data_IF_354186695317
#
_entry.id   IF_354186695317
#
_cell.length_a   1.000
_cell.length_b   1.000
_cell.length_c   1.000
_cell.angle_alpha   90.00
_cell.angle_beta   90.00
_cell.angle_gamma   90.00
#
_symmetry.space_group_name_H-M   'P 1'
#
loop_
_entity.id
_entity.type
_entity.pdbx_description
1 polymer ?
#
# COMPACT_ATOMS: atom_id res chain seq x y z
N UNK A 1 -8.81 -15.01 13.58
CA UNK A 1 -7.51 -15.47 13.10
C UNK A 1 -6.90 -16.23 14.11
N UNK A 2 -5.78 -17.05 13.57
CA UNK A 2 -5.23 -18.00 15.03
C UNK A 2 -3.80 -16.75 15.01
N UNK A 3 -3.33 -16.74 16.75
CA UNK A 3 -2.39 -15.87 16.69
C UNK A 3 -1.03 -17.15 16.25
N UNK A 4 -0.30 -16.77 15.03
CA UNK A 4 0.04 -17.85 14.56
C UNK A 4 1.93 -17.09 13.64
N UNK A 5 2.24 -17.57 13.37
CA UNK A 5 3.20 -16.93 12.52
C UNK A 5 3.54 -17.26 11.17
N UNK A 6 3.69 -16.26 9.99
CA UNK A 6 3.30 -16.39 8.63
C UNK A 6 4.60 -15.67 7.93
N UNK A 7 5.07 -16.66 6.87
CA UNK A 7 5.83 -16.40 5.94
C UNK A 7 5.24 -15.29 4.40
N UNK A 8 5.28 -13.97 4.39
CA UNK A 8 5.02 -13.45 3.49
C UNK A 8 6.10 -13.70 2.15
N UNK A 9 4.51 -14.10 1.05
CA UNK A 9 5.24 -14.43 0.08
C UNK A 9 4.68 -13.29 -1.31
N UNK A 10 5.13 -13.10 -2.06
CA UNK A 10 5.33 -12.49 -3.13
C UNK A 10 4.12 -12.59 -3.91
N UNK A 11 4.10 -13.83 -4.34
CA UNK A 11 2.70 -14.73 -4.84
C UNK A 11 2.15 -15.62 -3.96
N UNK A 12 0.77 -15.20 -3.22
CA UNK A 12 0.48 -15.97 -1.95
C UNK A 12 -0.13 -17.48 -2.96
N UNK A 13 -0.02 -18.51 -1.80
CA UNK A 13 -0.96 -19.86 -2.50
C UNK A 13 -2.43 -19.56 -2.69
N UNK A 14 -3.19 -18.61 -1.90
CA UNK A 14 -4.27 -18.08 -1.84
C UNK A 14 -4.11 -17.44 -3.06
N UNK A 15 -5.24 -16.79 -3.54
CA UNK A 15 -5.66 -16.12 -4.75
C UNK A 15 -5.59 -14.67 -4.37
N UNK A 16 -5.09 -13.85 -4.82
CA UNK A 16 -5.09 -12.08 -4.88
C UNK A 16 -6.86 -12.13 -5.19
N UNK A 17 -7.16 -11.01 -3.96
CA UNK A 17 -8.60 -11.22 -4.04
C UNK A 17 -9.05 -9.23 -4.26
N UNK A 18 -9.95 -8.89 -5.07
CA UNK A 18 -9.80 -7.76 -5.50
C UNK A 18 -10.62 -6.83 -4.41
N UNK A 19 -9.81 -5.59 -4.12
CA UNK A 19 -9.40 -4.51 -3.16
C UNK A 19 -10.68 -3.06 -3.30
N UNK A 20 -10.36 -2.02 -2.32
CA UNK A 20 -10.83 -1.09 -2.86
C UNK A 20 -10.58 0.19 -2.47
N UNK A 21 -9.27 -0.27 -1.44
CA UNK A 21 -8.62 0.87 -0.88
C UNK A 21 -8.33 2.18 -1.80
N UNK A 22 -8.40 2.02 -2.94
CA UNK A 22 -8.32 3.11 -3.73
C UNK A 22 -8.85 3.89 -4.45
N UNK A 23 -9.63 5.14 -4.37
CA UNK A 23 -10.71 5.50 -5.14
C UNK A 23 -10.71 4.92 -6.60
N UNK A 24 -12.08 5.03 -6.82
CA UNK A 24 -12.12 4.72 -8.41
C UNK A 24 -11.56 5.86 -9.41
N UNK A 25 -12.04 6.78 -8.52
CA UNK A 25 -11.12 8.22 -9.97
C UNK A 25 -9.82 8.59 -9.58
N UNK A 26 -8.81 7.74 -8.15
CA UNK A 26 -7.66 8.04 -8.11
C UNK A 26 -6.87 7.38 -9.67
N UNK A 27 -7.61 6.55 -10.09
CA UNK A 27 -6.53 5.78 -11.20
C UNK A 27 -6.08 6.70 -12.49
N UNK A 28 -4.85 6.36 -12.93
CA UNK A 28 -4.61 7.83 -14.19
C UNK A 28 -4.71 6.78 -15.31
N UNK A 29 -4.56 5.69 -15.32
CA UNK A 29 -5.40 4.57 -16.90
C UNK A 29 -6.22 4.04 -16.61
N UNK A 30 -6.54 3.54 -17.51
CA UNK A 30 -8.15 2.32 -17.90
C UNK A 30 -7.89 1.38 -17.11
N UNK A 31 -6.73 1.38 -16.51
CA UNK A 31 -6.61 -0.23 -15.89
C UNK A 31 -7.08 0.15 -14.19
N UNK A 32 -8.09 -0.30 -13.75
CA UNK A 32 -8.48 -0.07 -12.29
C UNK A 32 -8.26 -1.06 -11.05
N UNK A 33 -7.12 -2.58 -11.86
CA UNK A 33 -7.01 -3.25 -10.87
C UNK A 33 -6.60 -3.20 -9.49
N UNK A 34 -6.94 -3.98 -8.82
CA UNK A 34 -6.34 -3.46 -7.25
C UNK A 34 -6.69 -5.13 -7.01
N UNK A 35 -5.62 -5.23 -5.87
CA UNK A 35 -5.90 -6.85 -5.47
C UNK A 35 -5.14 -6.51 -3.77
N UNK A 36 -5.80 -7.52 -3.10
CA UNK A 36 -5.00 -7.79 -1.73
C UNK A 36 -5.15 -9.02 -1.06
N UNK A 37 -4.19 -9.70 -0.19
CA UNK A 37 -4.41 -10.69 0.25
C UNK A 37 -4.05 -10.47 1.83
N UNK A 38 -4.47 -11.17 3.02
CA UNK A 38 -4.48 -10.32 4.16
C UNK A 38 -3.56 -11.54 5.10
N UNK A 39 -2.21 -11.42 5.61
CA UNK A 39 -1.99 -12.34 6.15
C UNK A 39 -2.36 -12.13 7.48
N UNK A 40 -2.70 -11.63 8.23
CA UNK A 40 -3.24 -10.79 9.43
C UNK A 40 -4.05 -9.98 9.53
N UNK A 41 -4.93 -9.65 10.58
CA UNK A 41 -6.17 -8.96 10.76
C UNK A 41 -6.42 -8.82 11.73
N UNK A 42 -6.56 -8.74 12.57
CA UNK A 42 -7.31 -8.27 14.40
C UNK A 42 -8.79 -7.61 13.79
N UNK A 43 -8.89 -8.20 15.03
CA UNK A 43 -10.73 -8.15 15.11
C UNK A 43 -11.09 -6.70 14.65
N UNK A 44 -10.92 -5.95 15.29
CA UNK A 44 -11.09 -4.24 15.06
C UNK A 44 -10.19 -3.61 13.72
N UNK A 45 -9.41 -4.55 13.30
CA UNK A 45 -8.91 -4.06 12.19
C UNK A 45 -7.85 -3.02 12.90
N UNK A 46 -7.51 -2.96 13.91
CA UNK A 46 -6.45 -1.60 14.27
C UNK A 46 -4.90 -2.67 13.74
N UNK A 47 -4.63 -3.44 13.59
CA UNK A 47 -3.59 -4.28 13.00
C UNK A 47 -3.64 -5.06 11.93
N UNK A 48 -3.10 -4.75 10.39
CA UNK A 48 -3.74 -5.33 9.16
C UNK A 48 -1.99 -5.79 8.69
N UNK A 49 -1.91 -6.63 8.20
CA UNK A 49 -0.67 -6.99 7.19
C UNK A 49 -0.78 -7.82 6.33
N UNK A 50 -0.15 -7.83 5.21
CA UNK A 50 -0.51 -8.68 3.44
C UNK A 50 0.14 -8.42 2.81
N UNK A 51 -0.24 -8.66 1.57
CA UNK A 51 0.32 -8.25 0.48
C UNK A 51 -0.94 -7.61 -0.74
N UNK A 52 0.05 -6.50 -1.43
CA UNK A 52 -1.03 -5.43 -1.93
C UNK A 52 -0.75 -5.32 -2.96
N UNK A 53 -1.41 -5.51 -4.39
CA UNK A 53 -1.12 -4.85 -5.96
C UNK A 53 -2.09 -3.61 -6.04
N UNK A 54 -1.64 -2.94 -6.84
CA UNK A 54 -2.30 -1.80 -7.52
C UNK A 54 -1.57 -1.17 -9.23
N UNK A 55 -2.91 -0.86 -9.80
CA UNK A 55 -2.31 -0.18 -10.87
C UNK A 55 -2.41 1.47 -10.74
N UNK A 56 -1.59 2.09 -11.80
CA UNK A 56 -1.17 3.15 -11.70
C UNK A 56 -2.51 4.20 -11.27
N UNK A 57 -1.85 5.17 -10.24
CA UNK A 57 -2.76 5.71 -9.58
C UNK A 57 -2.60 7.07 -9.06
N UNK A 58 -2.98 8.18 -8.44
CA UNK A 58 -2.33 9.08 -7.88
C UNK A 58 -3.72 9.54 -7.03
N UNK A 59 -2.77 9.94 -5.73
CA UNK A 59 -4.28 10.14 -4.25
C UNK A 59 -3.59 10.60 -3.56
N UNK A 60 -4.10 12.09 -3.45
CA UNK A 60 -3.75 12.89 -1.82
C UNK A 60 -4.56 12.73 -0.98
N UNK A 61 -3.30 12.49 -0.07
CA UNK A 61 -3.97 12.02 1.87
C UNK A 61 -3.08 13.15 2.11
N UNK A 62 -4.71 13.90 3.19
CA UNK A 62 -4.47 14.90 3.90
C UNK A 62 -5.51 14.58 5.25
N UNK A 63 -5.23 14.26 6.15
CA UNK A 63 -3.80 13.01 6.52
C UNK A 63 -3.97 11.58 6.01
N UNK A 64 -2.81 11.35 6.02
CA UNK A 64 -2.57 9.59 5.91
C UNK A 64 -3.04 8.86 7.28
N UNK A 65 -4.18 7.50 7.01
CA UNK A 65 -4.83 7.49 7.80
C UNK A 65 -4.84 6.51 9.09
N UNK A 66 -3.26 6.10 8.82
CA UNK A 66 -3.32 5.10 9.66
C UNK A 66 -1.11 5.07 9.76
N UNK A 67 -0.88 4.22 10.80
CA UNK A 67 0.92 4.78 9.92
C UNK A 67 0.79 3.37 9.47
N UNK A 68 1.90 3.50 8.62
CA UNK A 68 1.73 1.99 7.68
C UNK A 68 3.40 1.96 7.10
N UNK A 69 4.15 0.56 7.48
CA UNK A 69 5.63 0.27 6.96
C UNK A 69 5.17 -0.70 5.73
N UNK A 70 5.70 -0.02 4.69
CA UNK A 70 5.79 -0.98 3.22
C UNK A 70 7.10 -1.59 2.13
N UNK A 71 7.04 -2.39 2.22
CA UNK A 71 8.41 -2.89 1.71
C UNK A 71 7.84 -3.05 0.00
N UNK A 72 8.26 -2.57 -1.00
CA UNK A 72 8.01 -2.67 -2.62
C UNK A 72 8.94 -3.94 -2.90
N UNK A 73 7.90 -5.03 -3.77
CA UNK A 73 8.50 -6.16 -4.48
C UNK A 73 8.70 -5.73 -6.05
N UNK A 74 7.08 -4.94 -6.64
CA UNK A 74 8.14 -4.70 -7.93
C UNK A 74 6.72 -2.87 -8.45
N UNK A 75 7.60 -2.60 -9.34
CA UNK A 75 6.83 -1.20 -9.77
C UNK A 75 7.59 -0.19 -9.15
N UNK A 76 6.96 1.17 -9.17
CA UNK A 76 7.28 1.80 -8.53
C UNK A 76 6.37 3.14 -8.00
N UNK A 77 6.24 4.08 -6.94
CA UNK A 77 5.31 4.65 -6.16
C UNK A 77 6.30 6.05 -6.14
N UNK A 78 5.64 7.29 -6.04
CA UNK A 78 6.34 8.36 -5.93
C UNK A 78 5.81 9.24 -4.19
N UNK A 79 6.22 9.14 -3.74
CA UNK A 79 5.53 10.37 -2.49
C UNK A 79 6.16 11.44 -2.53
N UNK A 80 4.78 12.93 -2.29
CA UNK A 80 5.59 14.16 -2.91
C UNK A 80 5.16 14.86 -1.04
N UNK A 81 5.87 14.72 -0.24
CA UNK A 81 5.20 16.05 0.74
C UNK A 81 4.50 17.30 0.67
N UNK A 82 3.71 17.17 0.89
CA UNK A 82 2.51 18.35 0.79
C UNK A 82 3.04 19.97 1.62
N UNK A 83 3.88 19.22 2.65
CA UNK A 83 4.45 20.99 3.71
C UNK A 83 5.44 21.70 2.89
N UNK A 84 6.73 20.76 2.20
CA UNK A 84 7.67 21.15 2.26
C UNK A 84 8.05 20.90 0.30
N UNK A 85 7.09 20.03 -0.32
CA UNK A 85 7.36 19.33 -1.79
C UNK A 85 8.27 18.38 -2.62
N UNK A 86 9.12 17.84 -0.72
CA UNK A 86 9.94 17.02 -1.29
C UNK A 86 9.42 15.96 -2.06
N UNK A 87 9.71 15.35 -2.46
CA UNK A 87 9.51 14.02 -3.55
C UNK A 87 10.51 12.92 -3.61
N UNK A 88 9.98 11.58 -3.27
CA UNK A 88 11.04 10.46 -2.97
C UNK A 88 10.14 9.28 -3.51
N UNK A 89 11.28 8.58 -4.59
CA UNK A 89 10.45 7.21 -5.35
C UNK A 89 11.15 6.40 -5.05
N UNK A 90 10.32 5.49 -4.70
CA UNK A 90 10.32 4.06 -3.91
C UNK A 90 10.00 2.74 -5.27
N UNK A 91 11.09 1.78 -5.29
CA UNK A 91 11.50 0.79 -6.23
C UNK A 91 11.53 -0.45 -5.55
N UNK A 92 11.54 -1.94 -6.35
CA UNK A 92 11.67 -2.81 -5.61
C UNK A 92 12.86 -3.32 -4.46
N UNK A 93 12.48 -3.51 -3.68
CA UNK A 93 13.54 -3.57 -2.46
C UNK A 93 13.80 -2.58 -1.62
N UNK A 94 12.94 -1.49 -1.92
CA UNK A 94 13.16 -0.64 -0.93
C UNK A 94 12.07 -0.26 0.26
N UNK A 95 11.97 -0.37 1.52
CA UNK A 95 11.10 -0.55 2.74
C UNK A 95 10.88 1.25 3.08
N UNK A 96 9.90 1.13 3.33
CA UNK A 96 9.74 2.58 4.08
C UNK A 96 8.70 2.65 5.05
N UNK A 97 8.25 4.18 5.82
CA UNK A 97 7.28 3.94 6.67
C UNK A 97 6.46 5.77 6.18
N UNK A 98 5.17 5.59 6.16
CA UNK A 98 4.42 6.98 6.35
C UNK A 98 3.66 6.29 7.68
N UNK A 99 4.11 7.82 8.56
CA UNK A 99 3.66 8.32 9.96
C UNK A 99 1.73 8.12 9.79
N UNK A 100 0.86 7.81 10.40
CA UNK A 100 -0.79 8.40 10.27
C UNK A 100 -0.44 10.26 10.56
N UNK A 101 -1.08 10.84 9.94
CA UNK A 101 -1.26 12.03 9.99
C UNK A 101 -0.27 13.27 8.72
N UNK A 102 0.52 12.44 8.07
CA UNK A 102 1.01 12.83 7.20
C UNK A 102 0.59 13.06 6.34
N UNK A 103 0.99 14.56 5.44
CA UNK A 103 -0.02 14.93 3.88
C UNK A 103 1.09 14.74 2.96
N UNK A 104 0.69 14.02 2.53
CA UNK A 104 1.48 14.03 0.92
C UNK A 104 0.78 13.78 -0.27
N UNK A 105 1.14 13.31 -1.52
CA UNK A 105 0.63 12.66 -2.46
C UNK A 105 1.10 11.68 -2.66
N UNK A 106 0.63 10.34 -3.11
CA UNK A 106 0.71 9.17 -3.73
C UNK A 106 0.62 8.68 -4.70
N UNK A 107 1.88 8.53 -5.40
CA UNK A 107 1.39 8.48 -7.09
C UNK A 107 2.25 6.87 -7.82
N UNK A 108 1.30 6.15 -7.82
CA UNK A 108 2.06 5.32 -8.48
C UNK A 108 1.85 5.12 -10.29
N UNK A 109 3.40 5.10 -10.59
CA UNK A 109 3.88 5.12 -11.99
C UNK A 109 3.48 3.94 -12.67
N UNK A 110 4.08 2.88 -12.11
CA UNK A 110 4.06 1.42 -12.60
C UNK A 110 3.27 0.75 -11.45
N UNK A 111 2.84 -0.27 -12.06
CA UNK A 111 1.83 -1.26 -11.60
C UNK A 111 2.41 -1.54 -10.05
N UNK A 112 2.32 -1.29 -8.50
CA UNK A 112 2.92 -1.58 -7.32
C UNK A 112 2.57 -2.95 -7.05
N UNK A 113 3.56 -3.67 -6.39
CA UNK A 113 2.88 -4.85 -5.28
C UNK A 113 4.34 -4.22 -4.34
N UNK A 114 3.31 -4.70 -3.09
CA UNK A 114 4.38 -4.39 -2.37
C UNK A 114 3.62 -5.32 -0.82
N UNK A 115 4.82 -5.38 0.07
CA UNK A 115 3.84 -6.28 1.44
C UNK A 115 4.13 -4.85 2.44
N UNK A 116 2.95 -4.82 3.48
CA UNK A 116 2.36 -4.15 4.25
C UNK A 116 1.98 -4.05 5.73
N UNK A 117 2.28 -3.31 6.83
CA UNK A 117 1.88 -3.71 7.79
C UNK A 117 1.56 -1.87 8.03
N UNK A 118 0.23 -1.80 8.73
CA UNK A 118 -0.39 -0.81 9.20
C UNK A 118 -1.06 -1.07 10.36
N UNK A 119 -1.20 -0.30 11.28
CA UNK A 119 -0.89 0.30 13.08
C UNK A 119 -2.11 1.45 12.51
N UNK A 120 -3.48 1.11 12.95
CA UNK A 120 -4.76 2.24 13.27
C UNK A 120 -4.11 3.37 14.05
#
# INVERSE_FOLDING_TARGET
MKNTFSRFEVNPAAAMLPSNFTSPDAFTTDDKTETNHFYFATDDESILTGVWECAPCKEVFDPYPVHEMMTILSGSVTLTSTDDGNSETFTAGDTFFVAKGTRCTWEITETLRKYYFIAA
#
